data_IF_275348260482
#
_entry.id   IF_275348260482
#
_cell.length_a   1.000
_cell.length_b   1.000
_cell.length_c   1.000
_cell.angle_alpha   90.00
_cell.angle_beta   90.00
_cell.angle_gamma   90.00
#
_symmetry.space_group_name_H-M   'P 1'
#
loop_
_entity.id
_entity.type
_entity.pdbx_description
1 polymer ?
#
# COMPACT_ATOMS: atom_id res chain seq x y z
N UNK A 1 -21.04 -22.46 -3.16
CA UNK A 1 -20.00 -22.08 -2.78
C UNK A 1 -19.00 -22.48 -4.72
N UNK A 2 -18.32 -22.09 -4.56
CA UNK A 2 -17.39 -22.49 -5.62
C UNK A 2 -17.01 -23.94 -5.90
N UNK A 3 -17.36 -25.00 -6.81
CA UNK A 3 -16.78 -26.15 -7.20
C UNK A 3 -15.35 -25.64 -7.05
N UNK A 4 -14.59 -26.73 -5.80
CA UNK A 4 -13.32 -26.73 -6.39
C UNK A 4 -12.89 -27.81 -7.10
N UNK A 5 -11.96 -27.02 -8.17
CA UNK A 5 -11.46 -27.70 -9.60
C UNK A 5 -10.56 -28.76 -9.10
N UNK A 6 -10.33 -30.07 -9.66
CA UNK A 6 -9.78 -31.31 -9.97
C UNK A 6 -8.32 -30.66 -10.54
N UNK A 7 -7.33 -31.33 -10.52
CA UNK A 7 -5.93 -30.98 -10.85
C UNK A 7 -5.95 -31.15 -12.61
N UNK A 8 -7.15 -31.87 -13.17
CA UNK A 8 -7.25 -31.84 -14.68
C UNK A 8 -7.37 -30.89 -15.03
N UNK A 9 -8.83 -30.49 -14.78
CA UNK A 9 -9.45 -29.33 -14.92
C UNK A 9 -8.52 -28.11 -14.98
N UNK A 10 -7.38 -27.92 -14.39
CA UNK A 10 -6.96 -26.53 -13.85
C UNK A 10 -5.75 -26.75 -15.18
N UNK A 11 -4.61 -27.97 -15.49
CA UNK A 11 -4.15 -27.64 -16.08
C UNK A 11 -5.02 -27.74 -17.71
N UNK A 12 -6.21 -27.99 -18.29
CA UNK A 12 -6.89 -28.07 -19.11
C UNK A 12 -7.19 -26.30 -19.43
N UNK A 13 -7.98 -25.78 -18.11
CA UNK A 13 -7.70 -24.01 -17.91
C UNK A 13 -6.50 -23.33 -18.22
N UNK A 14 -5.61 -23.61 -18.07
CA UNK A 14 -4.37 -23.25 -18.42
C UNK A 14 -4.00 -23.59 -20.26
N UNK A 15 -3.54 -24.53 -20.56
CA UNK A 15 -4.30 -24.98 -22.34
C UNK A 15 -4.25 -24.12 -22.63
N UNK A 16 -5.88 -24.34 -22.76
CA UNK A 16 -6.90 -22.79 -23.12
C UNK A 16 -6.85 -21.88 -23.38
N UNK A 17 -6.36 -21.61 -22.15
CA UNK A 17 -5.49 -19.88 -21.67
C UNK A 17 -4.57 -19.89 -22.82
N UNK A 18 -3.66 -20.54 -22.96
CA UNK A 18 -2.38 -20.36 -23.54
C UNK A 18 -2.68 -20.26 -25.10
N UNK A 19 -3.53 -20.82 -25.55
CA UNK A 19 -3.74 -20.82 -27.33
C UNK A 19 -4.60 -19.82 -27.34
N UNK A 20 -5.42 -19.41 -26.49
CA UNK A 20 -6.24 -18.07 -26.32
C UNK A 20 -5.55 -17.02 -26.86
N UNK A 21 -4.48 -16.62 -25.83
CA UNK A 21 -3.67 -15.73 -25.82
C UNK A 21 -2.47 -15.85 -26.98
N UNK A 22 -2.20 -16.87 -27.33
CA UNK A 22 -1.50 -17.26 -28.59
C UNK A 22 -1.99 -16.44 -30.05
N UNK A 23 -3.43 -16.68 -30.10
CA UNK A 23 -4.73 -16.55 -31.24
C UNK A 23 -4.66 -15.19 -30.74
N UNK A 24 -4.35 -14.15 -29.70
CA UNK A 24 -4.71 -12.77 -29.57
C UNK A 24 -6.39 -12.52 -29.67
N UNK A 25 -6.84 -13.40 -28.92
CA UNK A 25 -7.98 -13.38 -28.20
C UNK A 25 -8.27 -12.76 -27.12
N UNK A 26 -7.83 -13.45 -26.31
CA UNK A 26 -7.51 -12.59 -24.42
C UNK A 26 -6.27 -12.18 -24.48
N UNK A 27 -5.83 -10.80 -23.69
CA UNK A 27 -4.92 -10.17 -23.19
C UNK A 27 -3.85 -11.31 -22.42
N UNK A 28 -2.39 -10.91 -22.74
CA UNK A 28 -1.41 -11.80 -22.13
C UNK A 28 -0.95 -11.55 -20.34
N UNK A 29 -0.99 -12.55 -19.56
CA UNK A 29 -0.17 -12.33 -18.65
C UNK A 29 0.06 -11.41 -18.03
N UNK A 30 -0.59 -10.45 -16.96
CA UNK A 30 0.06 -8.67 -16.32
C UNK A 30 1.16 -9.46 -15.66
N UNK A 31 2.19 -8.88 -16.16
CA UNK A 31 3.62 -9.25 -15.36
C UNK A 31 3.19 -8.97 -13.86
N UNK A 32 4.08 -9.78 -13.08
CA UNK A 32 3.84 -9.78 -11.87
C UNK A 32 4.75 -8.62 -10.80
N UNK A 33 4.33 -7.95 -10.38
CA UNK A 33 4.98 -6.66 -10.05
C UNK A 33 6.19 -7.14 -9.10
N UNK A 34 7.55 -6.95 -9.32
CA UNK A 34 8.82 -6.33 -8.95
C UNK A 34 8.61 -5.85 -7.84
N UNK A 35 8.11 -6.27 -6.50
CA UNK A 35 7.52 -5.42 -5.06
C UNK A 35 8.88 -4.97 -4.78
N UNK A 36 10.10 -5.15 -4.98
CA UNK A 36 11.61 -5.25 -4.24
C UNK A 36 11.95 -3.81 -5.31
N UNK A 37 12.26 -3.74 -6.83
CA UNK A 37 12.82 -2.83 -8.05
C UNK A 37 11.37 -1.63 -7.38
N UNK A 38 10.11 -1.66 -7.79
CA UNK A 38 9.37 -0.86 -7.34
C UNK A 38 8.88 0.07 -5.94
N UNK A 39 9.70 -0.63 -4.52
CA UNK A 39 9.95 -0.33 -3.62
C UNK A 39 11.33 0.99 -3.72
N UNK A 40 12.19 0.48 -4.42
CA UNK A 40 13.57 1.39 -4.41
C UNK A 40 13.13 2.45 -5.38
N UNK A 41 12.56 1.98 -6.39
CA UNK A 41 12.48 3.24 -7.41
C UNK A 41 11.31 4.42 -6.61
N UNK A 42 10.49 4.02 -5.89
CA UNK A 42 9.92 4.73 -5.21
C UNK A 42 10.07 5.95 -4.43
N UNK A 43 11.17 5.09 -3.26
CA UNK A 43 11.88 5.37 -2.42
C UNK A 43 13.04 6.34 -2.87
N UNK A 44 13.65 6.28 -4.13
CA UNK A 44 14.40 7.42 -4.84
C UNK A 44 13.64 8.54 -5.16
N UNK A 45 12.93 8.19 -6.55
CA UNK A 45 11.75 9.57 -6.49
C UNK A 45 11.34 10.33 -5.49
N UNK A 46 11.09 9.68 -3.83
CA UNK A 46 10.51 10.38 -2.75
C UNK A 46 11.14 11.01 -2.19
N UNK A 47 12.56 10.77 -2.51
CA UNK A 47 13.53 11.76 -1.49
C UNK A 47 14.14 12.80 -2.36
N UNK A 48 13.08 13.40 -3.66
CA UNK A 48 13.21 14.48 -4.48
C UNK A 48 11.67 14.80 -4.27
N UNK A 49 10.79 14.02 -4.37
CA UNK A 49 9.27 14.52 -3.44
C UNK A 49 9.34 15.68 -2.50
N UNK A 50 9.66 17.24 -2.60
CA UNK A 50 9.82 17.59 -1.37
C UNK A 50 7.84 18.37 -0.94
N UNK A 51 8.10 17.75 0.31
CA UNK A 51 6.72 17.95 0.74
C UNK A 51 6.58 19.48 1.14
N UNK A 52 7.30 20.43 1.34
CA UNK A 52 7.19 21.99 1.52
C UNK A 52 6.02 22.74 0.81
N UNK A 53 6.39 22.13 -0.51
CA UNK A 53 5.46 22.55 -1.46
C UNK A 53 4.15 22.49 -1.37
N UNK A 54 3.46 23.22 -0.80
CA UNK A 54 1.74 23.32 -0.70
C UNK A 54 1.17 22.49 -1.76
N UNK A 55 1.23 22.31 -2.98
CA UNK A 55 0.92 21.48 -3.96
C UNK A 55 0.85 20.32 -4.23
N UNK A 56 2.12 20.07 -3.73
CA UNK A 56 2.53 18.46 -3.65
C UNK A 56 2.43 18.02 -2.10
N UNK A 57 2.00 18.64 -0.99
CA UNK A 57 1.08 18.04 0.41
C UNK A 57 0.14 17.89 0.42
N UNK A 58 -0.77 19.25 -0.57
CA UNK A 58 -2.07 19.10 -1.07
C UNK A 58 -2.39 18.13 -1.92
N UNK A 59 -1.21 17.78 -2.68
CA UNK A 59 -1.72 16.40 -3.54
C UNK A 59 -1.73 15.07 -2.62
N UNK A 60 -0.32 14.79 -2.13
CA UNK A 60 0.09 13.76 -1.09
C UNK A 60 -1.31 13.25 0.23
N UNK A 61 -1.61 14.48 0.72
CA UNK A 61 -2.94 14.25 1.58
C UNK A 61 -3.96 13.80 0.75
N UNK A 62 -4.85 14.14 -0.34
CA UNK A 62 -5.52 13.91 -1.03
C UNK A 62 -5.66 12.04 -1.62
N UNK A 63 -3.92 11.54 -2.15
CA UNK A 63 -4.59 10.67 -2.80
C UNK A 63 -4.18 9.73 -1.62
N UNK A 64 -3.93 10.45 -0.18
CA UNK A 64 -3.41 9.10 1.26
C UNK A 64 -5.00 8.83 1.23
N UNK A 65 -5.67 9.86 1.56
CA UNK A 65 -7.31 10.06 1.66
C UNK A 65 -8.16 8.88 0.96
N UNK A 66 -8.23 9.43 -0.58
CA UNK A 66 -8.83 8.09 -1.61
C UNK A 66 -8.07 6.54 -1.14
N UNK A 67 -6.92 6.48 -0.94
CA UNK A 67 -6.58 5.11 -0.40
C UNK A 67 -6.70 5.24 0.74
N UNK A 68 -7.64 5.27 1.64
CA UNK A 68 -8.30 4.95 3.28
C UNK A 68 -9.90 4.95 2.93
N UNK A 69 -10.21 3.58 3.17
CA UNK A 69 -11.18 2.71 3.37
C UNK A 69 -11.44 3.17 5.36
N UNK A 70 -12.48 4.09 5.38
CA UNK A 70 -12.71 4.36 6.80
C UNK A 70 -13.86 3.16 7.61
N UNK A 71 -13.88 2.23 6.99
CA UNK A 71 -14.87 1.42 7.36
C UNK A 71 -16.39 2.06 6.26
N UNK A 72 -16.45 2.87 5.86
CA UNK A 72 -17.52 3.32 5.24
C UNK A 72 -18.24 2.48 3.89
N UNK A 73 -17.07 1.58 2.88
CA UNK A 73 -17.13 0.94 1.86
C UNK A 73 -17.07 -0.20 1.98
N UNK A 74 -17.35 -0.94 2.87
CA UNK A 74 -16.55 -2.43 3.62
C UNK A 74 -16.11 -2.76 4.21
N UNK A 75 -15.45 -4.09 4.27
CA UNK A 75 -14.19 -4.12 5.49
C UNK A 75 -12.90 -3.68 5.29
N UNK A 76 -11.97 -3.29 6.48
CA UNK A 76 -10.85 -2.57 6.11
C UNK A 76 -9.75 -3.62 5.70
N UNK A 77 -9.40 -3.32 4.81
CA UNK A 77 -8.17 -4.39 4.42
C UNK A 77 -6.92 -3.52 4.93
N UNK A 78 -5.61 -4.85 5.08
CA UNK A 78 -4.38 -4.67 5.13
C UNK A 78 -3.62 -3.12 4.75
N UNK A 79 -3.89 -3.23 3.92
CA UNK A 79 -3.65 -1.86 2.85
C UNK A 79 -4.39 -0.32 3.89
N UNK A 80 -5.26 -0.75 3.93
CA UNK A 80 -6.49 0.54 4.58
C UNK A 80 -5.55 0.71 6.23
N UNK A 81 -5.16 -0.41 6.52
CA UNK A 81 -4.72 -0.52 7.78
C UNK A 81 -3.36 0.38 8.13
N UNK A 82 -2.43 -0.11 7.06
CA UNK A 82 -1.46 0.54 6.71
C UNK A 82 -1.18 1.94 6.75
N UNK A 83 -2.47 2.19 6.41
CA UNK A 83 -2.38 3.94 6.09
C UNK A 83 -3.28 4.75 7.26
N UNK A 84 -4.01 4.07 7.68
CA UNK A 84 -3.97 4.32 8.95
C UNK A 84 -3.47 4.36 10.52
N UNK A 85 -2.97 3.47 10.18
CA UNK A 85 -1.42 3.64 11.50
C UNK A 85 -0.74 4.62 11.23
N UNK A 86 -0.17 4.77 9.37
CA UNK A 86 0.65 6.09 9.39
C UNK A 86 -0.13 7.71 9.80
N UNK A 87 -1.50 7.44 9.14
CA UNK A 87 -2.17 9.06 9.59
C UNK A 87 -1.94 8.89 11.71
N UNK A 88 -2.41 7.71 11.95
CA UNK A 88 -2.34 7.51 13.73
C UNK A 88 -0.88 8.15 14.45
N UNK A 89 0.58 7.46 13.53
CA UNK A 89 1.46 7.65 13.92
C UNK A 89 1.52 9.27 13.75
N UNK A 90 1.45 9.55 12.62
CA UNK A 90 1.99 11.39 12.46
C UNK A 90 1.12 11.93 13.61
N UNK A 91 0.00 11.75 13.95
CA UNK A 91 -1.57 12.69 15.15
C UNK A 91 -0.28 12.55 16.60
N UNK A 92 0.48 11.34 17.02
CA UNK A 92 0.51 11.53 17.85
C UNK A 92 1.99 11.68 17.96
N UNK A 93 2.46 11.68 17.35
CA UNK A 93 3.94 12.21 16.73
C UNK A 93 4.25 13.60 16.57
N UNK A 94 2.83 14.46 16.39
CA UNK A 94 3.30 15.68 16.29
C UNK A 94 2.64 16.42 17.57
N UNK A 95 1.47 15.56 18.20
CA UNK A 95 1.16 16.06 19.60
C UNK A 95 2.18 15.86 20.75
N UNK A 96 2.90 14.70 20.40
CA UNK A 96 4.48 14.48 21.22
C UNK A 96 5.04 15.71 21.16
N UNK A 97 5.55 16.06 19.93
CA UNK A 97 6.75 17.04 19.22
C UNK A 97 6.22 18.62 20.02
N UNK A 98 5.09 18.68 20.36
CA UNK A 98 4.42 20.10 20.55
C UNK A 98 4.48 20.06 22.01
N UNK A 99 4.50 19.14 22.81
CA UNK A 99 4.91 19.06 24.46
C UNK A 99 6.31 18.40 24.50
N UNK A 100 7.08 18.12 23.55
CA UNK A 100 8.23 17.94 23.89
C UNK A 100 9.32 17.98 22.45
N UNK A 101 9.77 19.29 22.08
CA UNK A 101 10.31 20.12 21.41
C UNK A 101 11.93 18.97 21.25
N UNK A 102 12.24 18.16 21.85
CA UNK A 102 13.79 17.72 21.75
C UNK A 102 13.65 15.97 21.98
N UNK A 103 12.65 15.34 21.15
CA UNK A 103 12.47 13.90 21.14
C UNK A 103 13.66 13.55 20.08
N UNK A 104 14.19 12.66 20.79
CA UNK A 104 15.35 11.31 19.73
C UNK A 104 14.66 10.48 19.28
N UNK A 105 14.89 10.40 18.10
CA UNK A 105 14.49 9.03 16.80
C UNK A 105 14.21 8.06 17.86
N UNK A 106 15.00 7.38 18.71
CA UNK A 106 14.79 6.25 19.65
C UNK A 106 13.28 6.20 20.31
N UNK A 107 12.87 7.44 20.81
CA UNK A 107 11.94 7.85 21.64
C UNK A 107 10.97 8.18 20.71
N UNK A 108 10.96 8.45 19.62
CA UNK A 108 9.72 8.70 18.27
C UNK A 108 9.60 7.29 18.26
N UNK A 109 10.59 6.43 17.75
CA UNK A 109 10.59 4.86 17.88
C UNK A 109 9.83 4.27 18.65
N UNK A 110 10.11 4.22 20.08
CA UNK A 110 9.28 3.70 21.19
C UNK A 110 8.09 3.99 21.40
N UNK A 111 7.41 5.68 21.26
CA UNK A 111 6.11 5.75 21.30
C UNK A 111 5.49 5.40 19.77
N UNK A 112 5.83 5.11 18.77
CA UNK A 112 4.77 4.92 17.43
C UNK A 112 5.32 3.03 17.35
N UNK A 113 5.75 2.46 18.32
CA UNK A 113 5.94 0.96 18.49
C UNK A 113 4.72 0.12 18.13
N UNK A 114 4.11 0.47 19.34
CA UNK A 114 2.31 0.11 20.03
C UNK A 114 1.90 0.33 18.51
N UNK A 115 1.32 1.34 17.73
CA UNK A 115 0.52 1.07 16.82
C UNK A 115 1.07 0.64 15.24
N UNK A 116 2.43 0.79 15.17
CA UNK A 116 2.77 -0.43 14.11
C UNK A 116 2.58 -1.70 14.56
N UNK A 117 2.41 -1.88 15.62
CA UNK A 117 2.09 -3.74 16.16
C UNK A 117 0.80 -3.82 15.99
N UNK A 118 0.01 -2.85 15.87
CA UNK A 118 -1.47 -3.39 15.56
C UNK A 118 -2.10 -4.47 14.59
#
# INVERSE_FOLDING_TARGET
MAKRMTRREIEERRKIKKELQEKGIIPPDKPRLNRKKFAQEVCSEWENFNLSDYKKLYVFITVMAMMTNSGMYGAISKEDLGILKLKKCAMVLYEEMEKNKKMSYGEMIDLLSPIWKL
#
